data_IF_859164073944
#
_entry.id   IF_859164073944
#
_cell.length_a   1.000
_cell.length_b   1.000
_cell.length_c   1.000
_cell.angle_alpha   90.00
_cell.angle_beta   90.00
_cell.angle_gamma   90.00
#
_symmetry.space_group_name_H-M   'P 1'
#
loop_
_entity.id
_entity.type
_entity.pdbx_description
1 polymer ?
#
# COMPACT_ATOMS: atom_id res chain seq x y z
N UNK A 1 9.38 -67.05 -6.69
CA UNK A 1 8.83 -65.75 -6.80
C UNK A 1 9.52 -65.25 -8.05
N UNK A 2 9.01 -65.08 -9.16
CA UNK A 2 9.83 -64.47 -10.25
C UNK A 2 10.63 -63.53 -10.66
N UNK A 3 11.63 -63.93 -11.01
CA UNK A 3 12.81 -63.02 -10.80
C UNK A 3 12.27 -61.70 -11.91
N UNK A 4 11.72 -61.88 -13.00
CA UNK A 4 11.42 -60.82 -14.14
C UNK A 4 10.22 -60.06 -13.46
N UNK A 5 9.82 -60.25 -12.89
CA UNK A 5 8.78 -59.39 -12.27
C UNK A 5 9.04 -58.29 -10.96
N UNK A 6 10.26 -58.91 -10.18
CA UNK A 6 11.01 -58.05 -9.40
C UNK A 6 11.78 -57.43 -9.74
N UNK A 7 12.93 -57.76 -10.74
CA UNK A 7 13.96 -57.04 -11.45
C UNK A 7 12.72 -55.48 -12.11
N UNK A 8 11.53 -56.07 -12.58
CA UNK A 8 10.86 -54.92 -13.65
C UNK A 8 10.14 -54.02 -12.40
N UNK A 9 9.97 -54.60 -10.85
CA UNK A 9 9.56 -53.44 -10.22
C UNK A 9 10.47 -52.61 -9.49
N UNK A 10 12.17 -53.34 -9.24
CA UNK A 10 13.27 -52.68 -8.90
C UNK A 10 13.21 -51.29 -9.84
N UNK A 11 13.02 -51.56 -11.33
CA UNK A 11 13.45 -50.49 -11.98
C UNK A 11 12.59 -49.60 -12.18
N UNK A 12 11.35 -49.58 -11.85
CA UNK A 12 10.11 -48.82 -11.78
C UNK A 12 10.54 -47.75 -10.26
N UNK A 13 10.90 -48.79 -9.54
CA UNK A 13 11.23 -47.63 -8.18
C UNK A 13 12.36 -47.12 -8.35
N UNK A 14 13.23 -47.51 -8.63
CA UNK A 14 14.33 -46.94 -9.37
C UNK A 14 14.26 -45.39 -9.95
N UNK A 15 13.43 -45.78 -10.94
CA UNK A 15 12.95 -44.33 -11.79
C UNK A 15 12.25 -43.71 -11.28
N UNK A 16 11.26 -43.96 -10.31
CA UNK A 16 10.64 -43.04 -9.31
C UNK A 16 11.29 -42.68 -8.84
N UNK A 17 12.30 -43.32 -7.93
CA UNK A 17 12.95 -42.12 -7.19
C UNK A 17 13.83 -41.22 -7.96
N UNK A 18 14.33 -41.44 -9.32
CA UNK A 18 15.40 -40.35 -9.45
C UNK A 18 14.41 -39.39 -10.39
N UNK A 19 13.02 -39.51 -10.77
CA UNK A 19 12.00 -38.85 -11.21
C UNK A 19 12.10 -37.48 -10.34
N UNK A 20 11.73 -38.40 -8.70
CA UNK A 20 11.16 -37.64 -7.51
C UNK A 20 12.16 -36.78 -6.81
N UNK A 21 13.55 -36.97 -7.16
CA UNK A 21 14.83 -36.94 -6.47
C UNK A 21 15.75 -35.86 -7.34
N UNK A 22 15.69 -36.08 -8.77
CA UNK A 22 16.26 -35.18 -9.71
C UNK A 22 15.11 -34.22 -10.94
N UNK A 23 14.00 -35.44 -11.65
CA UNK A 23 13.66 -34.67 -12.23
C UNK A 23 12.41 -33.91 -11.87
N UNK A 24 11.84 -33.56 -10.97
CA UNK A 24 10.75 -32.66 -9.77
C UNK A 24 11.90 -31.80 -9.64
N UNK A 25 12.50 -31.58 -8.65
CA UNK A 25 13.60 -30.22 -8.77
C UNK A 25 13.89 -29.89 -9.68
N UNK A 26 14.86 -30.25 -11.02
CA UNK A 26 15.05 -29.71 -11.99
C UNK A 26 13.96 -28.92 -12.65
N UNK A 27 12.68 -29.71 -13.04
CA UNK A 27 11.60 -29.09 -13.50
C UNK A 27 10.84 -27.58 -12.57
N UNK A 28 11.29 -27.93 -10.87
CA UNK A 28 10.78 -26.72 -10.29
C UNK A 28 11.87 -25.61 -10.61
N UNK A 29 12.98 -25.57 -11.08
CA UNK A 29 13.88 -24.21 -11.28
C UNK A 29 13.49 -23.76 -12.60
N UNK A 30 13.45 -25.11 -13.29
CA UNK A 30 13.13 -24.38 -14.57
C UNK A 30 11.49 -23.44 -14.89
N UNK A 31 11.00 -23.67 -14.05
CA UNK A 31 9.25 -23.71 -14.06
C UNK A 31 9.17 -21.95 -13.05
N UNK A 32 10.27 -22.11 -12.18
CA UNK A 32 10.01 -20.66 -11.20
C UNK A 32 10.56 -19.60 -11.27
N UNK A 33 11.60 -19.60 -12.67
CA UNK A 33 11.55 -18.01 -13.36
C UNK A 33 10.54 -17.77 -14.38
N UNK A 34 9.72 -18.53 -14.44
CA UNK A 34 8.73 -18.22 -15.82
C UNK A 34 7.76 -18.06 -14.84
N UNK A 35 7.71 -18.21 -13.94
CA UNK A 35 5.99 -17.27 -12.95
C UNK A 35 6.50 -16.50 -12.18
N UNK A 36 6.64 -15.71 -12.27
CA UNK A 36 7.32 -14.40 -11.73
C UNK A 36 5.79 -13.32 -12.13
N UNK A 37 5.24 -12.62 -10.97
CA UNK A 37 4.17 -11.89 -11.06
C UNK A 37 5.08 -10.21 -10.57
N UNK A 38 5.07 -9.43 -10.58
CA UNK A 38 5.70 -8.11 -9.73
C UNK A 38 4.01 -7.11 -10.30
N UNK A 39 4.22 -6.56 -9.11
CA UNK A 39 3.11 -5.41 -8.88
C UNK A 39 3.15 -4.63 -7.98
N UNK A 40 3.55 -3.20 -8.09
CA UNK A 40 2.80 -2.30 -7.62
C UNK A 40 1.76 -1.66 -7.09
N UNK A 41 1.22 -2.15 -5.49
CA UNK A 41 -0.11 -1.11 -5.24
C UNK A 41 0.27 0.23 -4.97
N UNK A 42 -0.52 0.88 -4.59
CA UNK A 42 -0.49 2.16 -4.56
C UNK A 42 -2.24 2.65 -3.79
N UNK A 43 -2.05 2.91 -2.65
CA UNK A 43 -3.34 3.51 -2.07
C UNK A 43 -2.66 5.13 -1.07
N UNK A 44 -3.60 6.01 -1.20
CA UNK A 44 -3.94 6.96 -0.56
C UNK A 44 -5.04 7.48 -0.08
N UNK A 45 -5.20 7.72 1.25
CA UNK A 45 -6.15 8.14 2.10
C UNK A 45 -6.54 9.46 2.12
N UNK A 46 -8.01 10.25 2.30
CA UNK A 46 -8.68 11.36 2.83
C UNK A 46 -9.55 10.93 3.43
N UNK A 47 -9.73 11.26 4.75
CA UNK A 47 -10.78 11.41 5.49
C UNK A 47 -11.04 12.52 6.57
N UNK A 48 -12.61 12.75 6.38
CA UNK A 48 -13.23 14.07 7.41
C UNK A 48 -14.81 13.74 7.90
N UNK A 49 -15.09 14.38 8.88
CA UNK A 49 -16.72 14.83 9.73
C UNK A 49 -17.23 15.34 9.34
N UNK A 50 -16.69 15.96 8.11
CA UNK A 50 -17.85 17.34 7.58
C UNK A 50 -17.49 17.77 6.47
N UNK A 51 -18.16 18.41 5.15
CA UNK A 51 -18.06 18.12 4.35
C UNK A 51 -16.89 19.43 3.54
N UNK A 52 -15.99 19.04 2.73
CA UNK A 52 -14.61 20.23 2.79
C UNK A 52 -15.31 20.80 1.34
N UNK A 53 -14.76 21.68 0.79
CA UNK A 53 -15.74 22.30 -0.73
C UNK A 53 -14.15 23.01 -1.14
N UNK A 54 -14.46 22.98 -2.39
CA UNK A 54 -13.06 23.20 -3.92
C UNK A 54 -11.87 22.64 -2.93
N UNK A 55 -12.25 21.49 -3.05
CA UNK A 55 -10.58 20.86 -2.60
C UNK A 55 -9.59 19.98 -3.68
N UNK A 56 -8.57 20.58 -3.08
CA UNK A 56 -7.48 20.48 -4.27
C UNK A 56 -6.37 19.67 -3.33
N UNK A 57 -6.08 18.47 -3.63
CA UNK A 57 -4.79 17.93 -2.91
C UNK A 57 -3.95 17.20 -4.15
N UNK A 58 -2.49 17.86 -3.54
CA UNK A 58 -1.61 16.96 -4.35
C UNK A 58 -0.68 15.69 -3.19
N UNK A 59 -0.82 14.38 -3.98
CA UNK A 59 -0.31 13.38 -2.97
C UNK A 59 1.00 12.79 -4.24
N UNK A 60 1.93 12.39 -2.73
CA UNK A 60 2.96 11.71 -3.47
C UNK A 60 2.47 10.54 -4.64
N UNK A 61 2.92 10.50 -5.40
CA UNK A 61 2.91 9.21 -6.74
C UNK A 61 4.13 8.20 -6.98
N UNK A 62 3.44 6.78 -7.34
CA UNK A 62 4.86 6.42 -7.38
C UNK A 62 5.07 7.01 -8.80
N UNK A 63 7.10 6.73 -8.89
CA UNK A 63 7.57 7.09 -10.22
C UNK A 63 8.80 6.10 -10.10
N UNK A 64 9.54 5.96 -11.41
CA UNK A 64 10.36 5.69 -11.58
C UNK A 64 11.67 6.01 -11.53
N UNK A 65 12.53 5.40 -11.53
CA UNK A 65 13.99 6.21 -11.40
C UNK A 65 14.26 7.41 -12.39
N UNK A 66 13.68 7.64 -13.25
CA UNK A 66 14.03 8.66 -14.70
C UNK A 66 13.02 9.73 -13.93
N UNK A 67 11.99 9.28 -12.99
CA UNK A 67 11.10 10.76 -12.62
C UNK A 67 9.49 10.59 -13.37
N UNK A 68 9.35 9.22 -14.11
CA UNK A 68 7.89 9.13 -14.66
C UNK A 68 7.82 8.66 -14.04
N UNK A 69 5.96 8.99 -14.02
CA UNK A 69 5.23 8.10 -13.08
C UNK A 69 4.65 7.02 -13.58
N UNK A 70 4.62 6.02 -12.73
CA UNK A 70 4.43 4.57 -12.55
C UNK A 70 3.12 4.00 -12.66
N UNK A 71 2.40 5.32 -12.37
CA UNK A 71 0.96 4.82 -12.14
C UNK A 71 0.16 6.02 -13.65
N UNK A 72 -0.48 5.83 -14.32
CA UNK A 72 -1.29 6.26 -15.06
C UNK A 72 -2.58 6.82 -15.30
N UNK A 73 -3.81 5.51 -14.13
CA UNK A 73 -4.72 5.85 -13.81
C UNK A 73 -4.97 5.22 -12.47
N UNK A 74 -5.61 6.32 -11.93
CA UNK A 74 -6.38 6.14 -10.30
C UNK A 74 -7.45 5.74 -9.85
N UNK A 75 -8.15 5.22 -9.39
CA UNK A 75 -9.81 4.93 -8.94
C UNK A 75 -9.73 5.62 -7.23
N UNK A 76 -10.93 6.00 -7.66
CA UNK A 76 -11.07 6.56 -6.24
C UNK A 76 -12.38 6.04 -6.02
N UNK A 77 -11.91 4.77 -4.72
CA UNK A 77 -13.32 4.19 -3.98
C UNK A 77 -13.58 5.34 -2.58
N UNK A 78 -15.01 4.88 -2.33
CA UNK A 78 -15.66 5.04 -1.17
C UNK A 78 -15.92 3.85 -0.17
N UNK A 79 -15.21 4.44 0.50
CA UNK A 79 -14.96 2.95 1.84
C UNK A 79 -16.44 3.12 2.70
N UNK A 80 -16.78 4.37 3.18
CA UNK A 80 -18.38 4.92 4.07
C UNK A 80 -18.74 6.04 3.90
N UNK A 81 -18.25 6.39 2.61
CA UNK A 81 -18.72 8.24 2.34
C UNK A 81 -20.02 7.87 1.02
N UNK A 82 -20.34 9.01 0.83
CA UNK A 82 -21.20 8.40 -0.46
C UNK A 82 -20.48 8.17 -2.06
N UNK A 83 -20.78 8.21 -2.87
CA UNK A 83 -20.07 8.27 -4.68
C UNK A 83 -19.32 9.19 -4.43
N UNK A 84 -18.01 9.16 -5.21
CA UNK A 84 -17.34 10.50 -4.91
C UNK A 84 -17.05 11.06 -6.47
N UNK A 85 -17.47 12.39 -6.56
CA UNK A 85 -17.16 12.44 -7.79
C UNK A 85 -16.05 13.50 -8.50
N UNK A 86 -14.99 13.11 -8.48
CA UNK A 86 -13.76 13.51 -7.65
C UNK A 86 -12.94 13.38 -9.43
N UNK A 87 -11.74 14.23 -9.87
CA UNK A 87 -11.09 14.50 -10.66
C UNK A 87 -9.97 13.96 -10.24
N UNK A 88 -9.32 13.00 -11.04
CA UNK A 88 -7.79 12.81 -10.77
C UNK A 88 -7.23 13.36 -11.93
N UNK A 89 -5.60 13.68 -11.67
CA UNK A 89 -4.77 13.92 -12.95
C UNK A 89 -3.56 13.57 -12.24
N UNK A 90 -2.23 13.29 -12.99
CA UNK A 90 -1.39 13.53 -12.89
C UNK A 90 -0.10 15.05 -12.86
N UNK A 91 0.27 15.72 -12.42
CA UNK A 91 0.01 17.17 -12.43
C UNK A 91 1.90 17.24 -11.85
N UNK A 92 2.85 18.64 -12.68
CA UNK A 92 3.99 19.05 -12.60
C UNK A 92 3.84 19.85 -11.24
N UNK A 93 4.62 20.07 -10.50
CA UNK A 93 4.60 21.03 -9.17
C UNK A 93 5.85 21.60 -9.00
N UNK A 94 6.23 21.75 -8.05
CA UNK A 94 7.57 22.97 -7.67
C UNK A 94 8.03 21.72 -6.53
N UNK A 95 7.84 20.54 -6.61
CA UNK A 95 7.96 19.54 -5.59
C UNK A 95 8.63 17.96 -6.60
N UNK A 96 8.20 17.98 -7.72
CA UNK A 96 8.10 17.17 -8.51
C UNK A 96 6.52 16.72 -9.20
N UNK A 97 6.32 15.14 -9.80
CA UNK A 97 4.95 15.20 -10.29
C UNK A 97 4.30 14.74 -9.00
N UNK A 98 3.47 15.07 -9.13
CA UNK A 98 2.34 14.75 -8.03
C UNK A 98 1.20 14.07 -8.45
N UNK A 99 0.52 13.64 -7.88
CA UNK A 99 -1.23 12.95 -7.80
C UNK A 99 -2.21 14.39 -7.31
N UNK A 100 -2.77 14.91 -8.24
CA UNK A 100 -4.13 15.62 -7.96
C UNK A 100 -5.28 14.81 -8.16
N UNK A 101 -5.85 15.54 -7.01
CA UNK A 101 -7.54 14.95 -6.38
C UNK A 101 -7.93 16.61 -6.26
N UNK A 102 -8.89 16.69 -7.11
CA UNK A 102 -10.11 17.90 -7.17
C UNK A 102 -11.52 17.10 -7.22
N UNK A 103 -11.78 18.24 -5.93
CA UNK A 103 -13.53 18.02 -6.36
C UNK A 103 -13.77 19.56 -5.73
N UNK A 104 -15.32 19.70 -6.20
CA UNK A 104 -16.33 21.08 -5.54
C UNK A 104 -16.60 20.66 -4.56
N UNK A 105 -16.93 19.20 -4.10
CA UNK A 105 -17.37 18.59 -2.69
C UNK A 105 -16.49 17.11 -1.99
N UNK A 106 -15.92 17.24 -1.04
CA UNK A 106 -15.75 15.78 -0.43
C UNK A 106 -16.37 15.86 0.67
N UNK A 107 -17.75 14.90 0.82
CA UNK A 107 -18.83 14.98 1.73
C UNK A 107 -18.04 13.76 2.96
N UNK A 108 -18.24 14.60 4.23
CA UNK A 108 -18.19 14.67 5.56
C UNK A 108 -19.54 14.03 6.21
N UNK A 109 -19.77 12.86 6.77
CA UNK A 109 -20.73 12.29 7.38
C UNK A 109 -20.41 12.87 8.96
N UNK A 110 -21.21 14.10 9.45
CA UNK A 110 -20.93 13.93 11.26
C UNK A 110 -21.13 13.28 12.04
N UNK A 111 -20.90 11.92 12.00
CA UNK A 111 -20.89 10.38 12.69
C UNK A 111 -20.21 10.78 13.75
N UNK A 112 -20.29 9.87 15.14
CA UNK A 112 -19.54 9.81 16.05
C UNK A 112 -19.59 8.54 16.65
N UNK A 113 -18.56 8.21 16.88
CA UNK A 113 -18.19 6.64 17.90
C UNK A 113 -18.38 7.19 19.45
N UNK A 114 -19.46 6.45 20.02
CA UNK A 114 -19.18 6.02 21.22
C UNK A 114 -18.67 5.62 21.83
N UNK A 115 -17.77 6.28 22.89
CA UNK A 115 -16.24 5.58 23.41
C UNK A 115 -16.61 5.59 24.76
N UNK A 116 -16.02 4.30 25.64
CA UNK A 116 -16.04 4.61 26.92
C UNK A 116 -14.51 5.36 27.88
N UNK A 117 -14.67 5.87 28.93
CA UNK A 117 -13.81 6.69 29.40
C UNK A 117 -12.28 6.14 29.07
N UNK A 118 -12.17 4.53 29.28
CA UNK A 118 -10.90 3.95 29.09
C UNK A 118 -10.32 4.00 27.38
N UNK A 119 -11.16 4.57 26.45
CA UNK A 119 -11.04 4.48 25.47
C UNK A 119 -11.67 3.32 24.37
N UNK A 120 -12.09 2.20 24.97
CA UNK A 120 -12.98 1.50 24.12
C UNK A 120 -14.15 2.09 23.11
N UNK A 121 -14.92 1.49 22.48
CA UNK A 121 -15.63 1.23 21.81
C UNK A 121 -17.05 0.85 22.62
N UNK A 122 -18.04 1.50 22.67
CA UNK A 122 -19.34 1.53 23.49
C UNK A 122 -20.56 0.64 22.36
N UNK A 123 -20.06 1.51 21.21
CA UNK A 123 -20.43 0.49 20.38
C UNK A 123 -20.18 0.71 18.85
N UNK A 124 -19.91 -0.43 18.48
CA UNK A 124 -19.42 -0.85 16.93
C UNK A 124 -19.65 -0.01 16.01
N UNK A 125 -21.27 0.89 15.87
CA UNK A 125 -21.78 1.09 15.02
C UNK A 125 -21.17 2.94 14.95
N UNK A 126 -21.08 3.65 14.29
CA UNK A 126 -21.08 5.35 14.43
C UNK A 126 -22.57 6.08 14.50
N UNK A 127 -22.72 7.03 15.45
CA UNK A 127 -24.15 7.28 15.72
C UNK A 127 -24.04 8.63 15.44
N UNK A 128 -25.62 9.65 14.73
CA UNK A 128 -25.91 10.63 15.20
C UNK A 128 -25.50 11.38 16.61
N UNK A 129 -25.17 12.89 16.52
CA UNK A 129 -25.28 13.79 17.71
C UNK A 129 -26.86 13.70 18.54
N UNK A 130 -27.59 13.57 17.75
CA UNK A 130 -28.78 13.44 17.76
C UNK A 130 -29.62 11.86 18.40
N UNK A 131 -28.39 10.94 18.15
CA UNK A 131 -28.59 9.85 18.83
C UNK A 131 -28.03 9.30 19.89
N UNK A 132 -27.45 10.21 20.49
CA UNK A 132 -26.34 10.12 21.89
C UNK A 132 -27.46 10.36 23.11
N UNK A 133 -27.04 8.89 23.88
CA UNK A 133 -27.63 8.83 25.21
C UNK A 133 -27.87 10.34 25.97
N UNK A 134 -29.03 10.21 26.58
CA UNK A 134 -29.41 11.30 27.22
C UNK A 134 -28.18 11.56 28.97
N UNK A 135 -27.71 9.87 29.24
CA UNK A 135 -26.69 9.50 30.64
C UNK A 135 -25.62 9.49 29.68
N UNK A 136 -24.57 10.34 29.36
CA UNK A 136 -23.06 10.27 29.11
C UNK A 136 -21.65 10.17 29.81
N UNK A 137 -22.79 9.59 31.42
CA UNK A 137 -21.81 9.22 32.21
C UNK A 137 -20.89 8.29 31.89
N UNK A 138 -19.34 8.52 32.13
CA UNK A 138 -18.27 7.31 31.74
C UNK A 138 -18.22 7.80 30.03
N UNK A 139 -19.05 8.12 29.25
CA UNK A 139 -18.78 8.18 27.67
C UNK A 139 -18.30 9.21 27.15
N UNK A 140 -17.92 9.28 25.67
CA UNK A 140 -17.53 11.05 25.15
C UNK A 140 -18.24 10.26 23.48
N UNK A 141 -18.19 10.90 22.88
CA UNK A 141 -18.62 10.69 21.29
C UNK A 141 -16.94 11.60 21.07
N UNK A 142 -16.77 10.40 19.97
CA UNK A 142 -15.31 10.59 18.71
C UNK A 142 -15.86 10.62 17.81
N UNK A 143 -14.95 11.73 16.96
CA UNK A 143 -15.68 11.45 15.42
C UNK A 143 -15.20 11.07 14.78
N UNK A 144 -16.51 10.08 13.96
CA UNK A 144 -16.28 9.12 13.07
C UNK A 144 -15.83 9.91 11.39
N UNK A 145 -14.19 9.82 11.27
CA UNK A 145 -14.22 10.45 10.29
C UNK A 145 -14.92 9.57 8.63
N UNK A 146 -15.59 10.29 7.95
CA UNK A 146 -15.59 9.61 6.77
C UNK A 146 -14.73 9.32 5.82
N UNK A 147 -14.34 7.90 5.42
CA UNK A 147 -12.93 7.48 4.93
C UNK A 147 -13.51 7.43 3.06
N UNK A 148 -12.29 7.70 2.31
CA UNK A 148 -11.96 8.01 0.99
C UNK A 148 -10.78 7.01 0.78
N UNK A 149 -10.35 6.29 -0.06
CA UNK A 149 -9.64 5.12 -0.12
C UNK A 149 -8.85 5.58 -2.10
N UNK A 150 -8.08 6.28 -2.77
CA UNK A 150 -7.60 6.39 -3.73
C UNK A 150 -6.86 5.45 -3.98
N UNK A 151 -7.02 4.48 -5.32
CA UNK A 151 -6.09 3.01 -5.62
C UNK A 151 -5.75 2.99 -6.42
N UNK A 152 -4.21 2.39 -7.03
CA UNK A 152 -3.91 2.36 -8.14
C UNK A 152 -3.45 0.75 -7.75
N UNK A 153 -3.18 0.09 -9.18
CA UNK A 153 -2.91 -1.00 -8.91
C UNK A 153 -1.85 -1.66 -10.55
N UNK A 154 -0.70 -1.26 -10.76
CA UNK A 154 -0.21 -1.67 -11.53
C UNK A 154 1.01 -3.09 -11.84
N UNK A 155 0.18 -4.31 -12.39
CA UNK A 155 0.40 -4.79 -12.93
C UNK A 155 1.84 -5.26 -13.90
N UNK A 156 3.36 -5.88 -13.50
CA UNK A 156 4.55 -6.11 -14.54
C UNK A 156 4.28 -7.43 -14.96
N UNK A 157 3.38 -7.59 -15.86
CA UNK A 157 3.46 -9.52 -16.26
C UNK A 157 4.87 -8.96 -17.19
N UNK A 158 5.67 -9.90 -16.71
CA UNK A 158 7.31 -10.90 -17.01
C UNK A 158 6.65 -12.13 -18.77
N UNK A 159 5.82 -11.27 -19.61
CA UNK A 159 6.13 -11.94 -20.41
C UNK A 159 7.02 -11.08 -21.62
N UNK A 160 8.35 -11.68 -21.36
CA UNK A 160 9.09 -11.41 -22.45
C UNK A 160 8.71 -10.21 -23.54
N UNK A 161 9.37 -8.81 -22.85
CA UNK A 161 10.28 -7.89 -23.81
C UNK A 161 10.36 -6.62 -22.93
N UNK A 162 11.51 -6.38 -22.10
CA UNK A 162 11.84 -4.99 -22.12
C UNK A 162 12.17 -4.13 -20.66
N UNK A 163 11.35 -5.03 -19.50
CA UNK A 163 12.64 -4.92 -17.89
C UNK A 163 13.55 -6.29 -18.18
N UNK A 164 14.63 -6.06 -17.51
CA UNK A 164 15.49 -7.26 -17.53
C UNK A 164 15.14 -7.88 -16.87
N UNK A 165 13.92 -8.72 -16.98
CA UNK A 165 13.92 -10.27 -15.66
C UNK A 165 11.85 -9.97 -15.34
N UNK A 166 11.60 -8.80 -15.31
CA UNK A 166 10.19 -8.78 -15.26
C UNK A 166 9.93 -8.78 -13.45
N UNK A 167 11.03 -8.09 -13.13
CA UNK A 167 11.08 -8.36 -11.77
C UNK A 167 10.95 -6.60 -10.94
N UNK A 168 10.73 -6.33 -9.61
CA UNK A 168 10.70 -5.04 -8.76
C UNK A 168 12.28 -5.47 -7.93
N UNK A 169 13.15 -4.62 -7.69
CA UNK A 169 13.88 -4.38 -7.26
C UNK A 169 13.48 -3.78 -6.04
N UNK A 170 13.43 -5.51 -4.87
CA UNK A 170 12.66 -4.77 -3.49
C UNK A 170 14.01 -4.90 -2.63
N UNK A 171 15.14 -5.48 -2.66
CA UNK A 171 16.05 -4.95 -1.53
C UNK A 171 16.58 -3.72 -1.46
N UNK A 172 17.06 -3.25 -2.58
CA UNK A 172 17.50 -1.90 -2.83
C UNK A 172 16.46 -0.53 -3.63
N UNK A 173 15.45 -0.66 -3.49
CA UNK A 173 14.69 0.40 -4.69
C UNK A 173 14.76 1.66 -4.63
N UNK A 174 15.80 2.20 -4.17
CA UNK A 174 16.20 3.16 -4.37
C UNK A 174 17.39 3.71 -5.40
N UNK A 175 16.33 4.34 -6.47
CA UNK A 175 17.61 4.25 -7.57
C UNK A 175 17.40 3.21 -8.85
N UNK A 176 16.55 2.23 -8.32
CA UNK A 176 16.26 1.10 -9.35
C UNK A 176 15.05 0.63 -9.39
N UNK A 177 14.40 1.18 -8.74
CA UNK A 177 12.49 0.91 -8.74
C UNK A 177 11.80 1.96 -8.14
N UNK A 178 10.51 2.06 -8.47
CA UNK A 178 9.74 2.98 -8.91
C UNK A 178 9.33 3.57 -6.85
N UNK A 179 9.46 4.46 -6.73
CA UNK A 179 9.04 5.14 -5.00
C UNK A 179 7.90 6.48 -5.19
N UNK A 180 7.80 6.42 -4.25
CA UNK A 180 6.93 7.61 -3.58
C UNK A 180 7.77 9.38 -3.98
N UNK A 181 7.03 9.92 -5.15
CA UNK A 181 7.77 11.30 -5.15
C UNK A 181 7.89 12.37 -4.17
N UNK A 182 8.28 13.49 -4.08
CA UNK A 182 8.39 14.20 -3.18
C UNK A 182 9.00 14.15 -1.68
N UNK A 183 10.00 13.00 -2.15
CA UNK A 183 10.35 12.47 -0.56
C UNK A 183 12.22 12.89 -0.50
N UNK A 184 12.49 12.64 0.14
CA UNK A 184 13.49 13.84 0.55
C UNK A 184 14.19 13.68 2.45
N UNK A 185 15.15 13.76 2.86
CA UNK A 185 15.87 13.60 4.30
C UNK A 185 16.03 12.15 4.64
N UNK A 186 16.07 11.00 3.50
CA UNK A 186 16.36 9.13 4.06
C UNK A 186 17.38 9.10 5.15
N UNK A 187 16.77 8.83 6.10
CA UNK A 187 17.82 8.12 7.15
C UNK A 187 17.32 7.14 7.75
N UNK A 188 18.67 6.17 8.16
CA UNK A 188 18.64 4.63 8.69
C UNK A 188 17.84 4.72 9.72
N UNK A 189 16.93 3.58 9.91
CA UNK A 189 16.14 3.59 11.69
C UNK A 189 15.96 2.03 12.03
N UNK A 190 15.57 2.19 12.66
CA UNK A 190 15.27 0.43 13.38
C UNK A 190 13.98 0.07 12.84
N UNK A 191 14.04 -1.09 11.94
CA UNK A 191 12.31 -1.49 12.19
C UNK A 191 11.65 -1.95 12.77
N UNK A 192 10.30 -1.40 12.52
CA UNK A 192 9.30 -1.79 13.73
C UNK A 192 7.63 -1.72 13.34
N UNK A 193 7.27 -3.67 13.13
CA UNK A 193 8.18 -4.62 13.93
C UNK A 193 9.45 -4.87 12.85
N UNK A 194 10.28 -5.76 13.72
CA UNK A 194 11.51 -6.40 13.25
C UNK A 194 10.66 -7.82 12.60
N UNK A 195 10.61 -8.17 11.30
CA UNK A 195 10.64 -9.72 10.69
C UNK A 195 11.71 -10.13 10.81
N UNK A 196 11.27 -11.54 10.37
CA UNK A 196 12.64 -12.53 10.88
C UNK A 196 13.44 -12.45 9.69
N UNK A 197 14.11 -11.47 9.02
CA UNK A 197 14.54 -11.47 7.57
C UNK A 197 16.12 -10.92 7.81
N UNK A 198 17.04 -11.44 7.00
CA UNK A 198 18.40 -10.88 7.59
C UNK A 198 19.10 -9.97 6.73
N UNK A 199 18.02 -9.71 5.76
CA UNK A 199 18.13 -8.13 4.92
C UNK A 199 16.90 -6.99 5.09
N UNK A 200 16.38 -7.03 5.90
CA UNK A 200 15.41 -6.22 6.15
C UNK A 200 16.03 -4.71 6.47
N UNK A 201 15.78 -3.71 6.22
CA UNK A 201 16.08 -1.78 5.98
C UNK A 201 15.25 -1.34 6.62
N UNK A 202 15.35 -0.52 7.52
CA UNK A 202 14.23 0.55 7.09
C UNK A 202 14.91 1.91 7.41
N UNK A 203 14.24 2.81 6.78
CA UNK A 203 14.66 4.22 6.64
C UNK A 203 13.75 5.25 6.74
N UNK A 204 13.80 6.24 7.19
CA UNK A 204 12.90 7.24 7.78
C UNK A 204 12.59 8.29 6.61
N UNK A 205 12.08 9.22 6.22
CA UNK A 205 12.03 10.38 5.35
C UNK A 205 11.15 11.26 5.50
N UNK A 206 11.34 12.23 4.59
CA UNK A 206 10.30 13.32 4.44
C UNK A 206 9.12 13.32 2.73
N UNK A 207 8.06 13.60 3.03
CA UNK A 207 7.19 13.68 2.19
C UNK A 207 6.65 14.89 2.22
N UNK A 208 6.66 15.58 1.09
CA UNK A 208 5.83 17.13 0.90
C UNK A 208 4.40 16.46 0.27
N UNK A 209 3.34 17.11 0.84
CA UNK A 209 2.20 17.15 0.14
C UNK A 209 1.54 18.38 0.09
N UNK A 210 0.18 18.57 -0.68
CA UNK A 210 -0.22 19.80 -0.80
C UNK A 210 -2.01 20.11 -0.43
N UNK A 211 -2.69 20.48 0.42
CA UNK A 211 -3.60 20.04 0.67
C UNK A 211 -4.40 21.82 0.82
N UNK A 212 -5.43 22.00 -0.24
CA UNK A 212 -6.32 23.58 -0.14
C UNK A 212 -7.63 23.28 -0.35
N UNK A 213 -8.79 23.63 0.97
CA UNK A 213 -10.20 23.19 1.02
C UNK A 213 -10.87 24.10 1.78
N UNK A 214 -12.24 24.19 1.71
CA UNK A 214 -12.94 24.72 2.72
C UNK A 214 -13.75 24.40 4.07
N UNK A 215 -13.92 24.12 4.70
CA UNK A 215 -14.44 23.44 5.35
C UNK A 215 -15.06 24.51 6.77
N UNK A 216 -15.90 24.12 7.75
CA UNK A 216 -16.16 24.42 9.25
C UNK A 216 -15.07 24.16 10.33
N UNK A 217 -14.60 25.30 11.30
CA UNK A 217 -13.39 25.10 12.20
C UNK A 217 -13.16 23.85 13.12
N UNK A 218 -14.35 23.38 13.25
CA UNK A 218 -14.49 22.51 14.04
C UNK A 218 -14.46 21.01 13.52
N UNK A 219 -14.33 20.95 12.17
CA UNK A 219 -13.64 19.89 10.83
C UNK A 219 -12.83 19.35 11.79
N UNK A 220 -12.21 18.18 11.33
CA UNK A 220 -11.17 17.24 11.51
C UNK A 220 -11.12 16.85 9.73
N UNK A 221 -9.94 16.71 9.68
CA UNK A 221 -9.22 16.25 8.30
C UNK A 221 -7.95 15.99 8.66
N UNK A 222 -8.09 14.14 7.60
CA UNK A 222 -6.72 13.84 7.56
C UNK A 222 -6.37 13.30 6.11
N UNK A 223 -5.28 13.93 5.89
CA UNK A 223 -4.72 13.63 4.74
C UNK A 223 -3.37 12.91 4.31
N UNK A 224 -3.46 11.75 3.77
CA UNK A 224 -2.93 10.67 4.27
C UNK A 224 -3.50 9.48 4.91
N UNK A 225 -3.20 8.48 5.47
CA UNK A 225 -1.61 7.83 4.97
C UNK A 225 -1.75 7.38 3.30
N UNK A 226 -0.33 7.64 2.66
CA UNK A 226 0.05 7.06 1.27
C UNK A 226 1.00 6.10 1.63
N UNK A 227 0.86 4.92 1.02
CA UNK A 227 1.52 4.10 0.61
C UNK A 227 1.70 3.51 -0.87
N UNK A 228 3.02 2.89 -1.27
CA UNK A 228 3.34 1.85 -1.98
C UNK A 228 3.78 1.00 -1.25
N UNK A 229 3.20 -0.30 -1.88
CA UNK A 229 3.57 -1.55 -1.61
C UNK A 229 3.93 -2.55 -2.81
N UNK A 230 5.64 -2.88 -3.13
CA UNK A 230 6.44 -3.65 -4.49
C UNK A 230 6.47 -4.92 -4.02
N UNK A 231 5.72 -5.71 -4.79
CA UNK A 231 5.77 -7.03 -4.56
C UNK A 231 6.20 -7.86 -5.78
N UNK A 232 7.20 -9.07 -5.52
CA UNK A 232 7.52 -9.91 -6.59
C UNK A 232 6.84 -10.89 -6.03
N UNK A 233 6.08 -12.08 -6.68
CA UNK A 233 5.64 -13.27 -5.99
C UNK A 233 5.99 -14.31 -7.48
N UNK A 234 6.75 -15.19 -6.50
CA UNK A 234 7.07 -16.26 -7.43
C UNK A 234 6.26 -17.83 -6.92
N UNK A 235 6.08 -18.98 -7.65
CA UNK A 235 5.56 -19.90 -6.86
C UNK A 235 5.49 -21.09 -7.89
N UNK A 236 4.94 -22.26 -7.38
CA UNK A 236 4.52 -23.64 -8.31
C UNK A 236 3.39 -24.28 -7.60
N UNK A 237 2.10 -24.41 -7.78
CA UNK A 237 0.95 -24.91 -7.81
C UNK A 237 0.95 -24.75 -5.79
N UNK A 238 1.20 -24.98 -4.50
CA UNK A 238 1.48 -25.17 -3.58
C UNK A 238 1.91 -23.72 -2.78
N UNK A 239 3.45 -23.93 -3.39
CA UNK A 239 4.30 -23.21 -2.68
C UNK A 239 4.77 -21.71 -3.13
N UNK A 240 3.82 -20.86 -3.08
CA UNK A 240 4.64 -19.33 -3.58
C UNK A 240 5.59 -18.40 -2.53
N UNK A 241 6.71 -18.26 -2.85
CA UNK A 241 7.64 -17.00 -2.52
C UNK A 241 7.30 -15.79 -2.77
N UNK A 242 8.23 -15.00 -2.34
CA UNK A 242 7.76 -13.49 -2.10
C UNK A 242 8.96 -12.65 -1.93
N UNK A 243 8.76 -11.13 -2.16
CA UNK A 243 9.87 -10.39 -1.82
C UNK A 243 9.47 -9.06 -1.79
N UNK A 244 9.31 -7.97 -1.05
CA UNK A 244 8.95 -6.98 -1.12
C UNK A 244 9.28 -5.83 -0.27
N UNK A 245 8.94 -4.11 -1.11
CA UNK A 245 9.19 -3.21 -0.03
C UNK A 245 7.99 -2.71 0.44
N UNK A 246 7.99 -1.76 1.66
CA UNK A 246 6.77 -0.69 1.45
C UNK A 246 6.98 0.47 1.88
N UNK A 247 6.83 1.20 1.22
CA UNK A 247 7.34 2.75 1.59
C UNK A 247 5.77 3.74 1.73
N UNK A 248 5.60 3.68 3.11
CA UNK A 248 4.70 4.86 3.94
C UNK A 248 4.87 6.12 4.41
N UNK A 249 4.18 6.98 3.82
CA UNK A 249 3.79 8.09 4.65
C UNK A 249 2.54 8.55 5.25
N UNK A 250 3.09 9.02 6.63
CA UNK A 250 1.67 8.98 7.56
C UNK A 250 1.06 9.92 6.98
N UNK A 251 -0.55 9.96 7.77
CA UNK A 251 -1.63 10.68 7.65
C UNK A 251 -1.21 11.92 8.22
N UNK A 252 -1.64 13.43 8.07
CA UNK A 252 -1.46 14.53 8.75
C UNK A 252 -2.62 14.71 8.59
N UNK A 253 -3.34 15.34 10.31
CA UNK A 253 -4.40 15.76 10.91
C UNK A 253 -4.44 17.07 10.44
N UNK A 254 -5.60 17.91 10.36
CA UNK A 254 -6.41 19.72 10.25
C UNK A 254 -7.38 20.01 10.95
N UNK A 255 -7.34 20.28 11.28
CA UNK A 255 -8.48 21.16 12.00
C UNK A 255 -8.90 22.51 11.25
N UNK A 256 -10.47 22.32 10.77
CA UNK A 256 -11.10 23.66 10.00
C UNK A 256 -10.30 23.56 8.58
N UNK A 257 -10.13 24.29 7.48
CA UNK A 257 -10.03 24.84 6.57
C UNK A 257 -8.59 24.90 6.43
N UNK A 258 -7.62 24.34 5.09
CA UNK A 258 -6.41 24.52 5.35
C UNK A 258 -6.21 25.13 3.67
N UNK A 259 -4.60 25.62 3.74
CA UNK A 259 -4.28 26.19 2.86
C UNK A 259 -2.70 25.75 2.73
N UNK A 260 -1.99 24.94 1.51
CA UNK A 260 -1.29 24.68 1.50
C UNK A 260 -0.15 23.54 1.68
N UNK A 261 1.39 24.02 1.44
CA UNK A 261 2.28 23.00 1.61
C UNK A 261 2.40 22.13 2.87
N UNK A 262 2.72 20.88 3.15
CA UNK A 262 2.86 20.46 4.64
C UNK A 262 3.53 19.26 4.42
N UNK A 263 4.81 18.91 5.06
CA UNK A 263 5.62 17.90 5.06
C UNK A 263 5.43 17.03 6.18
N UNK A 264 4.83 15.12 6.03
CA UNK A 264 4.78 14.09 6.50
C UNK A 264 5.98 13.57 6.75
N UNK A 265 5.97 12.81 7.80
CA UNK A 265 7.04 11.41 8.04
C UNK A 265 6.54 10.65 7.55
N UNK A 266 7.71 9.34 6.92
CA UNK A 266 7.51 8.39 5.82
C UNK A 266 8.44 7.52 6.50
N UNK A 267 8.56 6.11 6.35
CA UNK A 267 8.86 5.31 6.44
C UNK A 267 9.24 4.03 5.03
N UNK A 268 10.65 3.81 4.66
CA UNK A 268 10.81 3.23 3.50
C UNK A 268 11.51 1.27 4.10
N UNK A 269 10.34 0.52 4.18
CA UNK A 269 10.92 -0.76 4.85
C UNK A 269 11.16 -1.56 3.17
N UNK A 270 12.69 -2.12 3.26
CA UNK A 270 12.78 -3.12 1.87
C UNK A 270 13.10 -4.01 2.61
N UNK A 271 13.73 -5.68 1.89
CA UNK A 271 14.26 -6.44 2.58
C UNK A 271 13.42 -7.57 2.92
N UNK A 272 12.09 -7.62 2.88
CA UNK A 272 11.08 -8.17 3.27
C UNK A 272 10.82 -9.48 2.29
N UNK A 273 10.93 -10.35 3.14
CA UNK A 273 10.83 -11.76 1.88
C UNK A 273 11.92 -12.93 2.05
N UNK A 274 11.70 -13.54 0.88
CA UNK A 274 12.95 -14.35 0.61
C UNK A 274 13.47 -13.62 -1.20
N UNK A 275 14.78 -13.67 -0.50
CA UNK A 275 15.65 -13.40 -1.76
C UNK A 275 16.77 -14.40 -2.13
N UNK A 276 17.30 -14.60 -3.32
CA UNK A 276 17.92 -15.98 -3.98
C UNK A 276 19.31 -15.07 -3.64
N UNK A 277 20.23 -16.29 -3.06
CA UNK A 277 21.43 -15.98 -2.89
C UNK A 277 22.63 -16.16 -3.87
#
# INVERSE_FOLDING_TARGET
MNRRLVAGGAILVVLLLVTATVGIPALFELQKDNNTTATYYYTAEVSTNATLTDATLYLPLPVDPDGTPTVEDVRVANYDGPEANWTTSIVETQRGPMLAIEAEEIVGQARYYLVNENGSLASPEPIRRAEAPEDMSGLRLEPALTRYEVMAEVTIESFGNGIQNGTIETRYPRGNSSLLSATYDYSPNKCNPVWSGEYQTCTTFRADMYASYNTKSSAMVRVGAVELWGINEWGWFFANSFNEYTQRVEQIEFNGSHDGWVSATGELQTGKGRYQQ
#
